data_IF_821214828795
#
_entry.id   IF_821214828795
#
_cell.length_a   1.000
_cell.length_b   1.000
_cell.length_c   1.000
_cell.angle_alpha   90.00
_cell.angle_beta   90.00
_cell.angle_gamma   90.00
#
_symmetry.space_group_name_H-M   'P 1'
#
loop_
_entity.id
_entity.type
_entity.pdbx_description
1 polymer ?
#
# COMPACT_ATOMS: atom_id res chain seq x y z
N UNK A 1 -11.40 -24.99 2.25
CA UNK A 1 -10.33 -25.93 0.77
C UNK A 1 -11.66 -26.42 0.27
N UNK A 2 -12.90 -27.72 0.66
CA UNK A 2 -13.77 -28.43 -0.16
C UNK A 2 -14.84 -27.47 -1.01
N UNK A 3 -15.20 -25.93 -0.44
CA UNK A 3 -15.91 -25.62 -1.41
C UNK A 3 -15.07 -25.24 -2.37
N UNK A 4 -14.59 -24.66 -2.28
CA UNK A 4 -13.81 -24.04 -3.25
C UNK A 4 -13.41 -24.83 -4.53
N UNK A 5 -13.31 -26.31 -3.93
CA UNK A 5 -13.16 -27.48 -5.21
C UNK A 5 -14.60 -27.95 -5.55
N UNK A 6 -15.46 -27.53 -4.82
CA UNK A 6 -16.87 -27.88 -5.45
C UNK A 6 -17.01 -26.91 -6.57
N UNK A 7 -16.97 -25.79 -6.29
CA UNK A 7 -17.19 -24.27 -7.13
C UNK A 7 -16.33 -25.15 -8.27
N UNK A 8 -15.05 -25.02 -8.82
CA UNK A 8 -13.99 -25.58 -9.69
C UNK A 8 -14.61 -26.61 -9.94
N UNK A 9 -15.77 -27.48 -9.68
CA UNK A 9 -15.60 -28.87 -10.59
C UNK A 9 -17.50 -28.61 -10.99
N UNK A 10 -17.91 -27.29 -11.03
CA UNK A 10 -18.74 -27.66 -10.91
C UNK A 10 -19.16 -27.01 -12.63
N UNK A 11 -20.43 -27.39 -13.28
CA UNK A 11 -20.44 -27.31 -14.63
C UNK A 11 -20.28 -26.11 -15.24
N UNK A 12 -21.24 -25.41 -14.49
CA UNK A 12 -21.53 -23.83 -14.91
C UNK A 12 -20.53 -23.24 -15.01
N UNK A 13 -19.70 -23.36 -13.81
CA UNK A 13 -18.33 -22.54 -13.51
C UNK A 13 -17.65 -22.81 -14.27
N UNK A 14 -17.50 -24.45 -15.22
CA UNK A 14 -16.61 -24.65 -15.98
C UNK A 14 -16.53 -23.93 -17.59
N UNK A 15 -17.67 -23.99 -17.57
CA UNK A 15 -18.70 -23.37 -18.91
C UNK A 15 -18.71 -21.68 -18.57
N UNK A 16 -18.20 -21.18 -17.73
CA UNK A 16 -18.28 -20.10 -17.63
C UNK A 16 -19.42 -19.07 -17.38
N UNK A 17 -20.04 -19.46 -16.86
CA UNK A 17 -21.99 -19.40 -16.89
C UNK A 17 -22.33 -18.46 -15.51
N UNK A 18 -21.41 -18.36 -14.63
CA UNK A 18 -21.65 -17.80 -13.30
C UNK A 18 -21.95 -16.18 -13.34
N UNK A 19 -22.78 -16.12 -12.66
CA UNK A 19 -23.19 -15.05 -12.23
C UNK A 19 -23.51 -14.24 -10.48
N UNK A 20 -23.83 -13.31 -10.53
CA UNK A 20 -23.54 -12.21 -8.91
C UNK A 20 -24.22 -13.51 -7.79
N UNK A 21 -25.36 -14.01 -8.61
CA UNK A 21 -26.22 -15.39 -7.71
C UNK A 21 -25.65 -17.17 -7.44
N UNK A 22 -24.80 -16.85 -8.77
CA UNK A 22 -24.57 -18.35 -8.80
C UNK A 22 -24.72 -19.13 -7.40
N UNK A 23 -23.46 -18.82 -6.50
CA UNK A 23 -22.92 -19.34 -5.36
C UNK A 23 -24.58 -19.65 -4.48
N UNK A 24 -25.35 -18.48 -4.18
CA UNK A 24 -26.80 -18.72 -3.73
C UNK A 24 -27.67 -19.62 -4.07
N UNK A 25 -27.44 -19.69 -5.41
CA UNK A 25 -28.44 -20.64 -6.09
C UNK A 25 -28.11 -21.66 -6.25
N UNK A 26 -27.05 -22.29 -5.84
CA UNK A 26 -26.27 -23.82 -6.22
C UNK A 26 -25.97 -24.25 -4.65
N UNK A 27 -26.90 -24.80 -3.82
CA UNK A 27 -26.57 -25.29 -2.64
C UNK A 27 -26.02 -26.38 -2.81
N UNK A 28 -25.45 -27.16 -3.52
CA UNK A 28 -24.58 -28.52 -3.83
C UNK A 28 -23.20 -28.14 -3.62
N UNK A 29 -23.04 -27.02 -3.85
CA UNK A 29 -21.44 -26.45 -3.34
C UNK A 29 -21.09 -26.59 -1.96
N UNK A 30 -22.54 -26.33 -1.29
CA UNK A 30 -21.83 -26.75 0.57
C UNK A 30 -22.00 -27.97 0.77
N UNK A 31 -22.11 -29.00 -0.04
CA UNK A 31 -22.18 -30.58 0.10
C UNK A 31 -20.26 -30.54 0.92
N UNK A 32 -20.11 -30.50 1.60
CA UNK A 32 -18.82 -30.62 2.52
C UNK A 32 -19.11 -32.35 3.09
N UNK A 33 -18.27 -33.22 1.92
CA UNK A 33 -18.16 -34.77 2.93
C UNK A 33 -17.28 -34.59 4.03
N UNK A 34 -17.59 -34.62 5.21
CA UNK A 34 -16.32 -34.46 6.37
C UNK A 34 -15.20 -35.13 6.02
N UNK A 35 -14.34 -34.77 5.66
CA UNK A 35 -13.12 -35.28 5.24
C UNK A 35 -12.40 -36.09 6.76
N UNK A 36 -11.82 -36.89 6.90
CA UNK A 36 -11.55 -37.40 8.21
C UNK A 36 -10.65 -36.57 8.36
N UNK A 37 -10.35 -35.64 9.39
CA UNK A 37 -9.46 -34.57 9.46
C UNK A 37 -7.96 -35.46 10.22
N UNK A 38 -7.42 -35.40 9.34
CA UNK A 38 -6.03 -36.15 9.65
C UNK A 38 -5.38 -34.71 10.38
N UNK A 39 -5.70 -33.32 10.09
CA UNK A 39 -4.77 -32.56 10.41
C UNK A 39 -5.56 -31.72 11.19
N UNK A 40 -6.42 -31.39 11.93
CA UNK A 40 -7.03 -31.52 13.42
C UNK A 40 -6.22 -32.30 13.85
N UNK A 41 -6.28 -33.67 13.86
CA UNK A 41 -5.81 -34.73 14.67
C UNK A 41 -4.49 -34.41 15.15
N UNK A 42 -3.31 -34.51 13.99
CA UNK A 42 -2.10 -34.18 13.81
C UNK A 42 -2.00 -32.68 14.87
N UNK A 43 -2.89 -32.07 14.94
CA UNK A 43 -2.27 -30.58 15.14
C UNK A 43 -2.91 -30.36 16.98
N UNK A 44 -3.84 -31.63 17.10
CA UNK A 44 -4.24 -31.71 18.44
C UNK A 44 -3.26 -32.55 19.08
N UNK A 45 -2.77 -33.75 18.50
CA UNK A 45 -1.54 -34.32 19.16
C UNK A 45 -0.31 -33.69 19.70
N UNK A 46 0.24 -32.49 18.77
CA UNK A 46 1.15 -32.03 19.12
C UNK A 46 0.97 -30.78 20.04
N UNK A 47 -0.13 -30.01 20.01
CA UNK A 47 -0.81 -29.42 21.42
C UNK A 47 -0.77 -30.38 22.39
N UNK A 48 -1.60 -31.50 22.19
CA UNK A 48 -1.10 -32.27 23.57
C UNK A 48 0.14 -32.44 24.47
N UNK A 49 1.26 -32.59 23.22
CA UNK A 49 1.88 -32.93 23.93
C UNK A 49 2.86 -31.95 24.12
N UNK A 50 2.94 -30.70 23.68
CA UNK A 50 3.59 -29.58 23.93
C UNK A 50 2.97 -29.18 25.86
N UNK A 51 1.51 -29.53 25.46
CA UNK A 51 0.92 -28.90 26.63
C UNK A 51 0.91 -29.62 27.73
N UNK A 52 1.29 -30.90 27.59
CA UNK A 52 0.98 -32.12 28.54
C UNK A 52 2.58 -32.68 28.86
N UNK A 53 3.64 -31.93 27.76
CA UNK A 53 5.02 -32.58 28.41
C UNK A 53 5.45 -31.75 29.42
N UNK A 54 5.46 -31.84 31.04
CA UNK A 54 6.26 -31.13 31.77
C UNK A 54 7.61 -30.52 31.68
N UNK A 55 8.60 -31.58 30.72
CA UNK A 55 10.00 -31.47 30.30
C UNK A 55 10.05 -30.96 29.31
N UNK A 56 8.99 -30.41 28.20
CA UNK A 56 9.74 -29.57 27.48
C UNK A 56 10.22 -28.77 27.76
N UNK A 57 11.58 -28.19 27.33
CA UNK A 57 12.13 -27.05 27.52
C UNK A 57 11.88 -25.96 26.46
N UNK A 58 11.17 -24.90 27.21
CA UNK A 58 9.98 -23.83 26.44
C UNK A 58 11.52 -22.98 26.46
N UNK A 59 11.42 -23.24 24.86
CA UNK A 59 12.36 -22.32 24.44
C UNK A 59 11.79 -21.14 24.42
N UNK A 60 12.54 -20.18 25.17
CA UNK A 60 12.74 -18.84 25.12
C UNK A 60 13.01 -18.92 24.11
N UNK A 61 12.34 -17.99 22.90
CA UNK A 61 12.73 -17.20 22.13
C UNK A 61 13.31 -15.66 22.80
N UNK A 62 14.32 -15.73 22.57
CA UNK A 62 14.79 -14.14 22.48
C UNK A 62 13.85 -13.34 22.06
N UNK A 63 12.90 -11.94 22.88
CA UNK A 63 12.06 -11.20 21.97
C UNK A 63 12.92 -10.46 21.14
N UNK A 64 13.32 -10.56 20.01
CA UNK A 64 13.86 -9.42 19.64
C UNK A 64 13.68 -8.21 19.99
N UNK A 65 15.12 -7.41 20.15
CA UNK A 65 15.27 -5.86 21.65
C UNK A 65 15.38 -4.81 19.93
N UNK A 66 14.36 -4.11 20.53
CA UNK A 66 14.07 -2.96 19.06
C UNK A 66 15.26 -2.14 19.02
N UNK A 67 16.02 -1.93 18.69
CA UNK A 67 17.06 -1.01 18.40
C UNK A 67 16.90 0.41 18.89
N UNK A 68 17.66 1.12 20.05
CA UNK A 68 17.57 2.30 20.04
C UNK A 68 18.38 3.72 19.73
N UNK A 69 18.04 4.46 19.11
CA UNK A 69 18.56 5.66 18.70
C UNK A 69 20.07 5.73 19.01
N UNK A 70 21.28 5.74 18.26
CA UNK A 70 22.83 5.97 18.88
C UNK A 70 22.98 7.39 18.98
N UNK A 71 22.14 8.42 18.45
CA UNK A 71 22.54 9.85 18.83
C UNK A 71 20.90 10.28 18.33
N UNK A 72 20.96 11.98 18.64
CA UNK A 72 19.79 12.74 18.33
C UNK A 72 19.66 12.80 16.92
N UNK A 73 18.31 12.57 16.59
CA UNK A 73 17.66 13.05 15.26
C UNK A 73 17.92 14.08 14.55
N UNK A 74 18.66 14.02 13.09
CA UNK A 74 18.61 15.09 12.80
C UNK A 74 17.50 15.70 11.56
N UNK A 75 17.58 16.47 11.88
CA UNK A 75 16.66 17.20 10.28
C UNK A 75 16.32 16.16 8.85
N UNK A 76 15.33 16.07 9.11
CA UNK A 76 15.08 14.96 7.67
C UNK A 76 14.30 15.62 6.41
N UNK A 77 13.60 14.56 5.45
CA UNK A 77 13.22 15.14 4.54
C UNK A 77 11.69 15.55 4.56
N UNK A 78 11.19 15.23 6.12
CA UNK A 78 9.73 15.96 6.27
C UNK A 78 10.01 17.64 7.27
N UNK A 79 11.23 18.06 7.76
CA UNK A 79 11.73 19.37 7.89
C UNK A 79 11.91 20.06 6.28
N UNK A 80 12.65 19.43 5.32
CA UNK A 80 12.49 20.10 4.26
C UNK A 80 10.95 20.56 3.17
N UNK A 81 9.82 19.24 3.47
CA UNK A 81 8.79 19.58 3.47
C UNK A 81 8.24 20.88 3.99
N UNK A 82 8.64 21.08 5.50
CA UNK A 82 7.73 21.74 6.14
C UNK A 82 8.31 23.63 5.52
N UNK A 83 9.58 23.33 5.80
CA UNK A 83 9.80 24.50 5.51
C UNK A 83 10.10 25.14 4.02
N UNK A 84 10.48 24.04 2.81
CA UNK A 84 10.08 24.82 1.48
C UNK A 84 9.04 23.90 0.85
N UNK A 85 7.92 23.57 1.53
CA UNK A 85 6.41 23.07 0.51
C UNK A 85 6.95 21.98 -0.21
N UNK A 86 6.24 21.12 -0.92
CA UNK A 86 5.99 19.61 -1.75
C UNK A 86 6.70 19.80 -3.14
N UNK A 87 6.97 21.11 -3.49
CA UNK A 87 7.59 21.09 -5.10
C UNK A 87 9.05 21.33 -4.37
N UNK A 88 9.53 21.59 -3.50
CA UNK A 88 10.76 21.38 -3.74
C UNK A 88 11.16 19.85 -2.78
N UNK A 89 10.68 18.95 -2.03
CA UNK A 89 10.88 17.72 -1.85
C UNK A 89 10.37 17.05 -3.57
N UNK A 90 9.75 17.47 -4.25
CA UNK A 90 9.53 16.45 -5.76
C UNK A 90 10.97 17.40 -6.40
N UNK A 91 11.09 18.14 -6.27
CA UNK A 91 12.64 18.62 -7.31
C UNK A 91 13.54 17.98 -6.14
N UNK A 92 13.95 17.76 -4.70
CA UNK A 92 15.44 16.45 -4.46
C UNK A 92 15.18 15.46 -4.48
N UNK A 93 13.33 15.13 -4.56
CA UNK A 93 13.90 13.78 -5.56
C UNK A 93 14.49 13.18 -6.62
N UNK A 94 14.02 14.53 -7.66
CA UNK A 94 14.66 14.31 -8.98
C UNK A 94 16.75 14.53 -8.98
N UNK A 95 16.46 15.26 -8.28
CA UNK A 95 17.90 15.60 -8.04
C UNK A 95 19.10 14.23 -7.24
N UNK A 96 17.86 12.99 -6.99
CA UNK A 96 18.82 11.94 -5.80
C UNK A 96 19.44 11.06 -7.22
N UNK A 97 20.85 10.35 -7.28
CA UNK A 97 21.52 9.40 -7.64
C UNK A 97 21.37 8.37 -7.21
N UNK A 98 20.72 8.48 -6.34
CA UNK A 98 20.23 6.91 -5.36
C UNK A 98 18.72 6.61 -5.80
N UNK A 99 18.03 5.40 -5.43
CA UNK A 99 16.87 4.88 -5.51
C UNK A 99 16.51 5.19 -4.16
N UNK A 100 15.24 5.98 -4.35
CA UNK A 100 14.84 5.59 -2.57
C UNK A 100 13.76 4.79 -2.16
N UNK A 101 13.85 4.98 -1.54
CA UNK A 101 13.02 3.50 -0.46
C UNK A 101 11.56 4.80 0.47
N UNK A 102 10.44 3.68 0.09
CA UNK A 102 9.58 4.09 1.17
C UNK A 102 9.43 2.39 1.92
N UNK A 103 8.79 2.71 3.13
CA UNK A 103 8.34 1.71 3.75
C UNK A 103 7.10 1.24 4.31
N UNK A 104 6.55 0.43 4.24
CA UNK A 104 5.36 0.05 4.08
C UNK A 104 4.93 -1.05 5.11
N UNK A 105 5.90 -0.94 6.36
CA UNK A 105 5.84 -2.11 7.47
C UNK A 105 4.48 -1.36 8.28
N UNK A 106 4.51 -0.46 8.44
CA UNK A 106 3.65 0.47 9.26
C UNK A 106 2.05 0.41 8.93
N UNK A 107 1.65 -0.30 7.58
CA UNK A 107 0.37 0.00 6.78
C UNK A 107 0.29 -1.28 6.02
N UNK A 108 1.08 -1.58 4.76
CA UNK A 108 0.80 -2.59 3.70
C UNK A 108 1.08 -3.53 4.31
N UNK A 109 2.50 -3.18 4.37
CA UNK A 109 3.09 -5.16 4.90
C UNK A 109 2.02 -5.84 5.86
N UNK A 110 1.55 -5.07 6.75
CA UNK A 110 1.12 -5.75 7.82
C UNK A 110 -0.53 -6.42 7.77
N UNK A 111 -0.95 -5.14 6.64
CA UNK A 111 -2.18 -5.36 5.98
C UNK A 111 -2.18 -6.96 5.14
N UNK A 112 -1.36 -6.79 4.10
CA UNK A 112 -1.16 -8.70 3.69
C UNK A 112 -0.48 -9.15 4.37
N UNK A 113 -0.02 -9.45 5.60
CA UNK A 113 1.17 -10.23 5.73
C UNK A 113 -0.10 -11.07 7.44
N UNK A 114 -0.63 -9.70 8.05
CA UNK A 114 -1.02 -9.71 9.55
C UNK A 114 -2.53 -9.42 9.65
N UNK A 115 -3.57 -9.30 8.45
CA UNK A 115 -4.56 -9.09 8.28
C UNK A 115 -5.14 -7.67 8.26
N UNK A 116 -4.09 -6.76 8.50
CA UNK A 116 -3.76 -5.11 9.73
C UNK A 116 -3.75 -5.49 11.02
N UNK A 117 -3.61 -6.42 11.70
CA UNK A 117 -3.60 -6.65 12.96
C UNK A 117 -2.37 -6.07 14.54
N UNK A 118 -1.37 -5.54 13.57
CA UNK A 118 -0.45 -4.92 13.96
C UNK A 118 -1.00 -3.75 15.08
N UNK A 119 -0.85 -3.50 16.40
CA UNK A 119 -1.27 -2.83 17.19
C UNK A 119 -0.39 -1.50 17.56
N UNK A 120 -0.79 -0.79 17.46
CA UNK A 120 -0.34 0.80 18.18
C UNK A 120 0.73 0.87 18.78
N UNK A 121 0.70 0.09 20.44
CA UNK A 121 1.97 -0.37 21.23
C UNK A 121 3.05 -0.94 20.38
N UNK A 122 2.64 -1.82 19.37
CA UNK A 122 3.77 -2.95 19.02
C UNK A 122 4.95 -1.61 17.98
N UNK A 123 3.99 -0.41 16.99
CA UNK A 123 4.39 0.30 16.59
C UNK A 123 5.26 0.96 16.89
N UNK A 124 4.68 1.73 17.98
CA UNK A 124 5.45 2.52 19.45
C UNK A 124 6.54 2.30 19.88
N UNK A 125 6.73 1.07 20.16
CA UNK A 125 7.79 0.27 20.71
C UNK A 125 8.80 0.46 19.99
N UNK A 126 8.74 -0.14 18.85
CA UNK A 126 9.75 0.42 17.34
C UNK A 126 9.69 1.79 16.47
N UNK A 127 8.91 2.73 17.29
CA UNK A 127 9.53 4.13 16.39
C UNK A 127 10.92 4.97 16.08
N UNK A 128 11.25 4.49 17.63
CA UNK A 128 12.56 5.99 18.15
C UNK A 128 13.74 4.98 17.27
N UNK A 129 13.44 3.58 16.86
CA UNK A 129 14.47 3.14 16.24
C UNK A 129 14.01 2.64 14.56
N UNK A 130 12.80 2.75 13.95
CA UNK A 130 12.77 3.41 12.96
C UNK A 130 12.92 4.78 12.47
N UNK A 131 12.76 5.80 13.33
CA UNK A 131 13.23 7.19 13.17
C UNK A 131 14.94 7.58 12.97
N UNK A 132 15.71 6.91 13.05
CA UNK A 132 17.25 6.53 13.53
C UNK A 132 17.44 5.50 11.78
N UNK A 133 16.99 4.49 11.67
CA UNK A 133 17.55 3.38 10.62
C UNK A 133 17.15 3.70 9.71
N UNK A 134 15.80 4.21 9.77
CA UNK A 134 14.89 4.40 8.03
C UNK A 134 14.91 6.00 7.95
N UNK A 135 16.11 6.84 8.31
CA UNK A 135 15.82 8.39 8.14
C UNK A 135 16.39 8.84 6.85
N UNK A 136 16.69 7.69 5.97
CA UNK A 136 16.95 8.20 4.42
C UNK A 136 15.89 7.62 3.79
N UNK A 137 14.90 7.14 3.92
CA UNK A 137 13.63 7.13 3.20
C UNK A 137 12.92 7.89 2.91
N UNK A 138 12.47 8.00 1.53
CA UNK A 138 11.63 8.66 0.95
C UNK A 138 10.11 9.06 2.20
N UNK A 139 9.82 8.21 2.62
CA UNK A 139 8.50 7.99 3.00
C UNK A 139 8.53 6.96 3.72
N UNK A 140 7.86 6.83 5.28
CA UNK A 140 6.88 5.92 6.11
C UNK A 140 5.27 5.76 5.73
N UNK A 141 4.62 4.55 4.99
CA UNK A 141 3.14 4.49 4.80
C UNK A 141 2.86 4.01 5.99
N UNK A 142 1.64 4.98 6.64
CA UNK A 142 0.90 4.98 7.72
C UNK A 142 -0.53 4.29 7.40
N UNK A 143 -1.21 5.21 6.85
CA UNK A 143 -2.70 4.87 6.38
C UNK A 143 -2.99 4.46 5.12
N UNK A 144 -4.28 3.97 5.00
CA UNK A 144 -4.98 3.34 4.33
C UNK A 144 -6.18 2.63 4.68
N UNK A 145 -7.56 2.55 3.95
CA UNK A 145 -8.71 2.31 4.08
C UNK A 145 -9.08 1.25 5.35
N UNK A 146 -7.93 0.15 5.29
CA UNK A 146 -8.39 -0.81 6.14
C UNK A 146 -7.38 -0.60 7.55
N UNK A 147 -7.09 0.55 7.58
CA UNK A 147 -6.15 0.70 8.61
C UNK A 147 -7.62 1.21 10.03
N UNK A 148 -8.41 1.99 9.16
CA UNK A 148 -9.67 2.44 9.79
C UNK A 148 -10.35 1.58 10.35
N UNK A 149 -10.76 0.55 9.48
CA UNK A 149 -11.72 -0.76 9.60
C UNK A 149 -11.46 -1.18 10.88
N UNK A 150 -9.96 -1.74 10.57
CA UNK A 150 -9.69 -2.75 11.54
C UNK A 150 -9.48 -2.24 12.95
N UNK A 151 -8.73 -0.69 13.18
CA UNK A 151 -8.49 -0.36 13.87
C UNK A 151 -9.61 0.02 15.12
N UNK A 152 -10.58 0.25 14.25
CA UNK A 152 -12.02 0.68 14.80
C UNK A 152 -12.67 -0.92 15.30
N UNK A 153 -12.74 -1.47 14.33
CA UNK A 153 -13.41 -2.78 14.49
C UNK A 153 -12.84 -4.18 15.63
N UNK A 154 -11.78 -4.32 15.07
CA UNK A 154 -11.57 -5.33 15.71
C UNK A 154 -10.50 -4.89 16.63
N UNK A 155 -9.21 -4.37 16.77
CA UNK A 155 -8.58 -3.58 17.53
C UNK A 155 -8.96 -2.57 19.03
N UNK A 156 -10.00 -2.10 18.65
CA UNK A 156 -10.69 -0.84 19.47
C UNK A 156 -9.60 0.36 19.69
N UNK A 157 -8.66 0.26 18.72
CA UNK A 157 -7.74 1.45 18.85
C UNK A 157 -8.16 2.94 17.91
N UNK A 158 -7.59 4.03 18.42
CA UNK A 158 -7.95 5.19 17.21
C UNK A 158 -7.04 5.45 16.31
N UNK A 159 -6.64 5.40 15.40
CA UNK A 159 -6.08 5.62 14.46
C UNK A 159 -5.53 6.66 14.00
N UNK A 160 -6.43 7.93 14.77
CA UNK A 160 -5.97 9.08 14.82
C UNK A 160 -5.14 9.22 16.07
N UNK A 161 -5.31 8.42 16.84
CA UNK A 161 -4.05 8.63 18.21
C UNK A 161 -2.56 7.53 17.97
N UNK A 162 -3.01 6.70 17.14
CA UNK A 162 -1.69 6.01 15.98
C UNK A 162 -0.94 6.45 15.82
N UNK A 163 -1.72 7.97 14.59
CA UNK A 163 -0.73 8.75 14.00
C UNK A 163 0.05 9.74 14.74
N UNK A 164 -0.47 10.18 15.67
CA UNK A 164 -0.13 10.90 16.83
C UNK A 164 1.20 10.69 17.44
N UNK A 165 0.91 9.75 18.42
CA UNK A 165 1.91 8.71 18.68
C UNK A 165 3.11 8.23 17.98
N UNK A 166 3.13 8.17 16.95
CA UNK A 166 3.85 7.75 15.80
C UNK A 166 4.94 8.87 15.02
N UNK A 167 4.09 10.37 14.95
CA UNK A 167 4.26 11.51 14.96
C UNK A 167 5.56 11.87 15.76
N UNK A 168 4.89 12.13 16.93
CA UNK A 168 6.13 12.63 18.51
C UNK A 168 7.21 11.49 18.16
N UNK A 169 7.53 10.25 17.96
CA UNK A 169 8.50 9.20 17.84
C UNK A 169 9.37 9.65 16.53
N UNK A 170 8.50 9.91 15.47
CA UNK A 170 9.38 10.04 14.02
C UNK A 170 8.90 11.40 13.50
N UNK A 171 9.72 12.44 13.71
CA UNK A 171 9.90 13.62 13.24
C UNK A 171 10.26 13.89 12.21
N UNK A 172 11.64 12.93 11.60
CA UNK A 172 12.10 13.39 10.89
C UNK A 172 11.78 13.16 9.68
N UNK A 173 10.65 12.25 8.74
CA UNK A 173 10.63 11.11 8.25
C UNK A 173 9.14 11.75 7.64
N UNK A 174 8.75 12.11 6.23
CA UNK A 174 7.60 11.98 5.89
C UNK A 174 6.68 10.75 6.21
N UNK A 175 5.33 10.86 6.33
CA UNK A 175 4.00 9.84 6.60
C UNK A 175 3.18 10.38 5.31
N UNK A 176 3.23 9.12 5.33
CA UNK A 176 2.26 9.06 3.53
C UNK A 176 1.02 7.89 4.13
N UNK A 177 -0.26 8.17 3.12
CA UNK A 177 -0.96 7.56 3.62
C UNK A 177 -1.64 7.22 1.70
N UNK A 178 -2.45 6.22 1.77
CA UNK A 178 -2.70 5.79 0.87
C UNK A 178 -4.63 6.36 0.63
N UNK A 179 -5.21 6.64 -0.34
CA UNK A 179 -6.04 7.32 -0.09
C UNK A 179 -7.16 7.12 -1.55
N UNK A 180 -8.43 6.87 -1.19
CA UNK A 180 -9.29 6.10 -2.38
C UNK A 180 -10.24 7.25 -3.17
N UNK A 181 -9.53 8.40 -3.34
CA UNK A 181 -10.04 9.53 -4.03
C UNK A 181 -11.69 10.09 -2.79
N UNK A 182 -12.45 10.00 -3.60
CA UNK A 182 -14.14 10.19 -2.76
C UNK A 182 -14.13 9.61 -1.77
N UNK A 183 -14.39 8.15 -2.19
CA UNK A 183 -14.04 7.25 -0.82
C UNK A 183 -13.17 7.20 0.55
N UNK A 184 -12.09 7.87 0.52
CA UNK A 184 -11.23 8.33 0.97
C UNK A 184 -10.76 6.88 1.99
N UNK A 185 -11.09 7.13 3.24
CA UNK A 185 -10.78 5.44 3.34
C UNK A 185 -11.72 4.27 4.09
N UNK A 186 -13.18 4.81 3.62
CA UNK A 186 -13.76 3.93 3.35
C UNK A 186 -14.52 3.26 2.38
N UNK A 187 -15.78 2.65 1.82
CA UNK A 187 -16.13 1.68 0.82
C UNK A 187 -16.99 2.42 -0.21
N UNK A 188 -17.18 3.28 0.14
CA UNK A 188 -18.53 4.14 -0.51
C UNK A 188 -18.02 6.34 -0.68
N UNK A 189 -18.84 6.51 -1.58
CA UNK A 189 -18.03 8.00 -2.31
C UNK A 189 -19.22 9.03 -0.63
N UNK A 190 -18.14 9.54 -0.17
CA UNK A 190 -18.24 10.75 0.61
C UNK A 190 -18.74 11.78 -0.07
N UNK A 191 -19.40 12.93 0.31
CA UNK A 191 -19.68 14.12 0.16
C UNK A 191 -18.31 15.12 -0.04
N UNK A 192 -18.37 16.02 -0.93
CA UNK A 192 -16.74 17.09 -1.23
C UNK A 192 -16.32 17.38 0.51
N UNK A 193 -17.63 18.16 0.95
CA UNK A 193 -17.24 19.11 1.96
C UNK A 193 -16.75 17.88 3.60
N UNK A 194 -16.66 16.65 2.99
CA UNK A 194 -16.11 15.80 4.07
C UNK A 194 -15.22 15.00 3.32
N UNK A 195 -15.03 14.80 2.30
CA UNK A 195 -13.58 14.52 1.58
C UNK A 195 -12.50 15.86 2.20
N UNK A 196 -12.75 16.91 1.80
CA UNK A 196 -12.28 18.01 2.37
C UNK A 196 -11.77 18.09 3.94
N UNK A 197 -12.88 18.67 4.78
CA UNK A 197 -12.77 18.13 5.99
C UNK A 197 -11.52 16.88 6.49
N UNK A 198 -11.81 15.84 6.05
CA UNK A 198 -10.88 14.48 6.39
C UNK A 198 -9.40 15.02 6.23
N UNK A 199 -9.03 15.37 4.63
CA UNK A 199 -7.47 15.48 4.00
C UNK A 199 -7.03 16.90 4.79
N UNK A 200 -7.94 17.93 5.49
CA UNK A 200 -7.78 18.63 6.26
C UNK A 200 -7.12 18.49 7.58
N UNK A 201 -7.80 17.84 8.30
CA UNK A 201 -7.30 16.85 9.63
C UNK A 201 -6.18 16.08 9.10
N UNK A 202 -6.72 15.22 8.36
CA UNK A 202 -5.20 14.30 8.27
C UNK A 202 -3.72 14.64 7.90
N UNK A 203 -3.66 15.79 7.85
CA UNK A 203 -2.30 17.02 7.30
C UNK A 203 -2.12 17.59 8.24
N UNK A 204 -2.92 18.18 9.04
CA UNK A 204 -3.12 18.89 10.56
C UNK A 204 -2.14 17.30 11.88
N UNK A 205 -2.79 16.41 11.39
CA UNK A 205 -2.26 15.65 12.24
C UNK A 205 -0.85 14.72 12.28
N UNK A 206 -0.79 15.69 10.90
CA UNK A 206 0.60 14.05 10.35
C UNK A 206 0.99 13.66 9.06
N UNK A 207 -0.16 13.90 8.28
CA UNK A 207 0.11 13.42 6.98
C UNK A 207 0.40 14.40 6.04
N UNK A 208 1.91 14.14 5.40
CA UNK A 208 2.61 14.57 4.70
C UNK A 208 2.42 14.24 3.03
N UNK A 209 2.28 12.81 3.02
CA UNK A 209 2.54 12.65 1.39
C UNK A 209 0.58 11.88 1.37
N UNK A 210 0.14 12.50 0.79
CA UNK A 210 -1.19 11.67 -0.09
C UNK A 210 -1.52 10.96 -0.97
N UNK A 211 -1.13 9.66 -1.36
CA UNK A 211 -1.29 8.70 -2.20
C UNK A 211 -2.60 8.59 -2.67
N UNK A 212 -2.80 9.34 -3.87
CA UNK A 212 -4.27 9.74 -4.35
C UNK A 212 -4.31 8.59 -5.59
N UNK A 213 -5.83 7.55 -5.25
CA UNK A 213 -5.94 6.93 -6.48
C UNK A 213 -7.61 6.49 -6.55
N UNK A 214 -7.91 6.21 -7.78
CA UNK A 214 -8.88 5.57 -8.49
C UNK A 214 -9.05 3.92 -9.06
N UNK A 215 -9.43 3.18 -8.84
CA UNK A 215 -9.46 1.84 -9.37
C UNK A 215 -9.06 1.52 -10.61
N UNK A 216 -10.37 2.23 -11.19
CA UNK A 216 -10.20 2.71 -12.73
C UNK A 216 -9.39 3.17 -13.42
N UNK A 217 -8.91 4.35 -12.71
CA UNK A 217 -8.22 5.31 -12.83
C UNK A 217 -9.13 6.44 -13.43
N UNK A 218 -10.02 6.45 -12.94
CA UNK A 218 -11.15 7.44 -13.38
C UNK A 218 -11.19 9.06 -12.51
N UNK A 219 -10.39 10.15 -12.72
CA UNK A 219 -9.99 10.97 -12.54
C UNK A 219 -10.51 12.25 -11.46
N UNK A 220 -12.14 12.05 -12.20
CA UNK A 220 -12.74 12.85 -11.54
C UNK A 220 -13.53 12.11 -9.93
N UNK A 221 -13.25 10.69 -9.84
CA UNK A 221 -13.09 10.43 -8.28
C UNK A 221 -11.95 10.89 -7.86
N UNK A 222 -11.21 11.40 -8.10
CA UNK A 222 -9.67 12.06 -7.75
C UNK A 222 -9.64 13.66 -7.28
N UNK A 223 -10.19 13.98 -8.47
CA UNK A 223 -10.29 15.52 -7.70
C UNK A 223 -10.78 16.64 -7.14
N UNK A 224 -11.25 16.30 -6.12
CA UNK A 224 -11.74 16.69 -5.14
C UNK A 224 -10.67 16.38 -4.22
N UNK A 225 -10.28 15.68 -4.04
CA UNK A 225 -9.33 14.93 -2.97
C UNK A 225 -8.11 15.80 -3.12
N UNK A 226 -7.58 15.29 -4.52
CA UNK A 226 -6.02 16.44 -5.03
C UNK A 226 -6.04 17.76 -5.08
N UNK A 227 -7.27 18.54 -4.99
CA UNK A 227 -7.15 19.70 -5.19
C UNK A 227 -7.14 19.94 -3.39
N UNK A 228 -7.84 19.02 -2.52
CA UNK A 228 -7.31 19.90 -1.10
C UNK A 228 -6.36 19.29 -0.63
N UNK A 229 -5.48 18.44 -0.89
CA UNK A 229 -3.82 18.22 -0.92
C UNK A 229 -3.28 18.82 -1.25
N UNK A 230 -3.11 19.79 -2.49
CA UNK A 230 -3.07 21.09 -2.77
C UNK A 230 -3.00 21.89 -1.80
N UNK A 231 -4.35 22.20 -1.62
CA UNK A 231 -4.94 23.58 -0.83
C UNK A 231 -4.76 23.33 0.69
N UNK A 232 -3.61 22.17 1.58
CA UNK A 232 -3.48 21.72 2.27
C UNK A 232 -1.66 22.40 2.16
N UNK A 233 -0.91 22.31 1.42
CA UNK A 233 0.44 22.48 1.10
C UNK A 233 1.20 21.34 1.52
N UNK A 234 0.32 20.20 0.94
CA UNK A 234 1.28 18.63 1.02
C UNK A 234 1.13 18.04 -0.24
N UNK A 235 1.83 17.22 0.06
CA UNK A 235 2.57 16.36 -0.93
C UNK A 235 1.61 15.41 -1.65
N UNK A 236 1.12 15.76 -3.04
CA UNK A 236 0.38 15.21 -3.31
C UNK A 236 0.89 14.37 -4.57
N UNK A 237 0.80 13.02 -4.50
CA UNK A 237 1.39 11.44 -5.24
C UNK A 237 0.00 11.34 -5.78
N UNK A 238 -0.24 11.61 -7.42
CA UNK A 238 -1.18 10.95 -8.03
C UNK A 238 -0.92 9.74 -8.27
N UNK A 239 -1.96 8.65 -8.05
CA UNK A 239 -1.75 7.34 -8.56
C UNK A 239 -2.34 7.03 -9.81
N UNK A 240 -1.31 6.54 -10.75
CA UNK A 240 -2.29 5.39 -12.12
C UNK A 240 -2.13 4.27 -11.69
N UNK A 241 -3.49 3.19 -11.53
CA UNK A 241 -3.50 1.64 -11.51
C UNK A 241 -2.89 0.98 -13.13
N UNK A 242 -2.14 0.42 -12.67
CA UNK A 242 -1.33 -0.40 -13.46
C UNK A 242 -2.48 -1.64 -13.91
N UNK A 243 -2.86 -2.04 -14.76
CA UNK A 243 -3.21 -3.58 -15.68
C UNK A 243 -3.31 -3.61 -17.20
N UNK A 244 -3.69 -4.92 -17.29
CA UNK A 244 -3.23 -5.12 -18.63
C UNK A 244 -1.98 -5.56 -18.95
N UNK A 245 -1.69 -5.60 -20.30
CA UNK A 245 -0.20 -5.59 -21.22
C UNK A 245 0.44 -4.82 -21.79
N UNK A 246 1.15 -3.53 -21.48
CA UNK A 246 2.12 -3.16 -22.62
C UNK A 246 2.54 -3.26 -23.73
N UNK A 247 2.76 -4.46 -23.55
CA UNK A 247 4.22 -5.37 -24.57
C UNK A 247 3.08 -5.84 -25.72
N UNK A 248 1.99 -6.72 -24.64
CA UNK A 248 0.94 -7.56 -26.03
C UNK A 248 0.20 -6.41 -27.05
N UNK A 249 1.07 -6.51 -28.44
CA UNK A 249 0.10 -5.68 -29.64
C UNK A 249 -1.31 -5.79 -29.89
N UNK A 250 -1.26 -6.58 -28.94
CA UNK A 250 -3.10 -7.41 -29.50
C UNK A 250 -4.32 -6.41 -28.45
N UNK A 251 -3.64 -6.13 -27.40
CA UNK A 251 -4.16 -5.21 -26.07
C UNK A 251 -4.69 -3.85 -26.72
N UNK A 252 -5.47 -3.13 -26.83
CA UNK A 252 -6.00 -1.94 -27.35
C UNK A 252 -6.42 -1.34 -26.43
N UNK A 253 -6.78 -1.24 -25.20
CA UNK A 253 -7.63 -0.63 -24.19
C UNK A 253 -6.27 0.29 -23.29
N UNK A 254 -5.44 -1.01 -22.34
CA UNK A 254 -4.46 -0.38 -21.52
C UNK A 254 -2.92 -0.23 -22.13
N UNK A 255 -2.90 0.59 -23.38
CA UNK A 255 -1.53 0.63 -23.66
C UNK A 255 -0.46 1.84 -23.63
N UNK A 256 0.49 1.68 -23.98
CA UNK A 256 1.67 2.63 -23.31
C UNK A 256 1.29 4.18 -23.42
N UNK A 257 0.58 4.33 -24.34
CA UNK A 257 0.10 5.76 -25.07
C UNK A 257 -1.15 5.99 -23.90
N UNK A 258 -2.14 5.29 -23.38
CA UNK A 258 -3.32 5.24 -22.16
C UNK A 258 -2.26 5.52 -20.85
N UNK A 259 -1.29 4.97 -20.82
CA UNK A 259 -0.55 5.25 -19.36
C UNK A 259 0.20 6.57 -19.41
N UNK A 260 0.99 6.72 -20.51
CA UNK A 260 1.28 8.25 -20.96
C UNK A 260 0.60 9.64 -20.46
N UNK A 261 -0.83 9.58 -21.39
CA UNK A 261 -1.67 10.78 -21.54
C UNK A 261 -2.38 10.64 -20.47
N UNK A 262 -2.49 9.84 -19.54
CA UNK A 262 -3.15 9.46 -17.86
C UNK A 262 -2.16 10.55 -16.91
N UNK A 263 -0.59 10.16 -17.44
CA UNK A 263 0.32 10.46 -16.25
C UNK A 263 0.30 11.91 -16.68
N UNK A 264 0.44 12.70 -18.26
CA UNK A 264 0.33 13.95 -18.31
C UNK A 264 -0.96 14.63 -17.63
N UNK A 265 -1.99 14.36 -17.84
CA UNK A 265 -3.09 15.13 -17.11
C UNK A 265 -2.82 14.75 -15.40
N UNK A 266 -2.25 14.18 -14.64
CA UNK A 266 -2.11 13.76 -13.50
C UNK A 266 -1.18 15.09 -13.40
N UNK A 267 0.38 14.93 -13.94
CA UNK A 267 0.75 16.58 -13.78
C UNK A 267 0.28 17.30 -14.04
N UNK A 268 -0.30 18.07 -15.05
CA UNK A 268 -1.35 19.10 -15.25
C UNK A 268 -1.96 19.22 -14.63
N UNK A 269 -2.57 18.64 -13.42
CA UNK A 269 -3.39 18.97 -12.67
C UNK A 269 -2.82 18.95 -11.20
N UNK A 270 -1.56 19.17 -11.05
CA UNK A 270 -0.69 19.53 -9.89
C UNK A 270 -0.16 18.84 -8.89
N UNK A 271 -0.11 17.25 -9.87
CA UNK A 271 0.72 16.35 -8.63
C UNK A 271 2.30 16.56 -8.72
N UNK A 272 2.26 16.53 -7.55
CA UNK A 272 3.89 16.80 -7.32
C UNK A 272 4.44 15.28 -7.46
N UNK A 273 4.08 14.35 -7.78
CA UNK A 273 4.89 12.69 -8.05
C UNK A 273 3.74 11.93 -8.78
N UNK A 274 4.23 10.93 -9.48
CA UNK A 274 3.56 10.25 -9.98
C UNK A 274 3.95 8.65 -9.65
N UNK A 275 2.62 8.10 -8.91
CA UNK A 275 2.64 6.52 -8.35
C UNK A 275 2.15 5.70 -9.76
N UNK A 276 2.79 4.91 -9.79
CA UNK A 276 2.75 3.63 -11.09
C UNK A 276 2.19 2.56 -9.65
N UNK A 277 0.96 1.90 -9.84
CA UNK A 277 0.32 1.04 -8.51
C UNK A 277 -0.02 -0.26 -9.24
N UNK A 278 0.93 -1.02 -9.25
CA UNK A 278 0.07 -2.46 -9.28
C UNK A 278 0.37 -3.14 -8.56
N UNK A 279 -1.08 -3.39 -8.09
CA UNK A 279 -1.84 -4.32 -6.95
C UNK A 279 -1.94 -5.72 -7.11
N UNK A 280 -1.91 -6.06 -8.71
CA UNK A 280 -1.82 -7.45 -8.85
C UNK A 280 -0.71 -8.02 -9.68
N UNK A 281 0.66 -7.20 -9.38
CA UNK A 281 1.39 -8.09 -9.99
C UNK A 281 1.71 -8.32 -11.20
N UNK A 282 0.94 -7.49 -12.29
CA UNK A 282 0.83 -7.80 -13.57
C UNK A 282 1.74 -6.84 -14.73
N UNK A 283 2.79 -5.83 -14.12
CA UNK A 283 4.05 -5.30 -14.80
C UNK A 283 4.65 -6.13 -14.69
N UNK A 284 5.07 -6.49 -15.93
CA UNK A 284 6.07 -7.33 -16.26
C UNK A 284 7.57 -6.87 -16.00
N UNK A 285 8.39 -7.51 -16.31
CA UNK A 285 10.13 -6.63 -15.89
C UNK A 285 10.27 -5.57 -17.11
N UNK A 286 10.15 -6.45 -18.71
CA UNK A 286 10.54 -5.30 -19.36
C UNK A 286 9.44 -4.64 -19.90
N UNK A 287 8.08 -4.95 -19.35
CA UNK A 287 7.14 -3.78 -19.57
C UNK A 287 7.08 -2.69 -18.33
N UNK A 288 7.97 -3.11 -17.22
CA UNK A 288 8.42 -1.98 -16.50
C UNK A 288 9.40 -0.82 -16.64
N UNK A 289 10.33 -1.47 -17.06
CA UNK A 289 11.34 -0.61 -18.03
C UNK A 289 11.17 0.54 -19.20
N UNK A 290 10.01 -0.41 -20.11
CA UNK A 290 9.29 0.52 -21.13
C UNK A 290 8.35 1.52 -20.24
N UNK A 291 7.45 0.93 -19.62
CA UNK A 291 6.96 2.04 -19.06
C UNK A 291 7.70 3.23 -18.01
N UNK A 292 8.36 2.72 -17.58
CA UNK A 292 9.15 4.15 -16.62
C UNK A 292 9.79 4.59 -17.21
N UNK A 293 10.82 4.41 -18.66
CA UNK A 293 11.67 4.88 -19.32
C UNK A 293 10.89 6.09 -20.31
N UNK A 294 9.82 5.47 -20.43
CA UNK A 294 8.97 6.30 -21.51
C UNK A 294 8.42 7.25 -20.87
N UNK A 295 7.43 7.31 -19.63
CA UNK A 295 7.14 8.21 -18.81
C UNK A 295 8.43 9.48 -18.09
N UNK A 296 9.27 9.05 -17.84
CA UNK A 296 10.67 9.77 -17.62
C UNK A 296 11.10 10.75 -18.65
N UNK A 297 10.89 10.66 -20.13
CA UNK A 297 10.83 11.23 -21.37
C UNK A 297 9.63 12.10 -21.03
N UNK A 298 8.64 11.94 -21.05
CA UNK A 298 6.91 12.48 -21.29
C UNK A 298 6.35 13.40 -19.85
N UNK A 299 7.18 12.82 -18.82
CA UNK A 299 6.67 14.22 -17.21
C UNK A 299 7.99 14.21 -16.53
N UNK A 300 7.37 15.76 -16.21
CA UNK A 300 8.77 16.44 -15.30
C UNK A 300 9.25 16.22 -13.52
N UNK A 301 7.87 15.50 -13.26
CA UNK A 301 7.78 14.53 -11.97
C UNK A 301 8.40 13.42 -11.63
N UNK A 302 8.88 13.52 -10.37
CA UNK A 302 9.11 12.30 -10.03
C UNK A 302 8.42 10.67 -9.78
N UNK A 303 8.90 9.75 -10.24
CA UNK A 303 7.99 8.65 -10.13
C UNK A 303 8.24 7.03 -8.83
N UNK A 304 6.76 6.91 -8.54
CA UNK A 304 7.08 6.19 -7.42
C UNK A 304 6.29 4.73 -7.74
N UNK A 305 7.14 3.66 -7.88
CA UNK A 305 6.81 2.44 -8.47
C UNK A 305 6.48 1.70 -6.82
N UNK A 306 4.79 1.35 -6.72
CA UNK A 306 4.16 0.75 -5.92
C UNK A 306 3.75 -0.94 -6.68
N UNK A 307 4.55 -1.86 -5.99
CA UNK A 307 4.10 -3.12 -6.39
C UNK A 307 3.41 -4.38 -5.54
N UNK A 308 2.51 -5.13 -5.67
CA UNK A 308 2.47 -6.91 -4.66
C UNK A 308 3.10 -7.85 -5.72
N UNK A 309 3.98 -8.64 -4.69
CA UNK A 309 4.65 -9.44 -5.28
C UNK A 309 3.15 -10.77 -5.49
N UNK A 310 2.13 -10.50 -5.92
CA UNK A 310 1.38 -11.77 -6.39
C UNK A 310 1.65 -12.97 -7.15
N UNK A 311 2.43 -12.35 -7.81
CA UNK A 311 2.82 -13.01 -9.37
C UNK A 311 4.21 -13.62 -9.41
N UNK A 312 4.95 -13.43 -8.12
CA UNK A 312 6.68 -13.62 -7.94
C UNK A 312 7.61 -12.97 -9.13
N UNK A 313 7.11 -11.87 -9.66
CA UNK A 313 7.89 -10.95 -10.61
C UNK A 313 8.41 -9.89 -9.95
N UNK A 314 7.85 -9.52 -8.85
CA UNK A 314 8.26 -7.79 -8.47
C UNK A 314 9.40 -7.96 -8.34
N UNK A 315 10.78 -8.56 -7.95
CA UNK A 315 11.64 -8.18 -7.98
C UNK A 315 12.93 -7.91 -9.13
N UNK A 316 12.02 -8.76 -10.04
CA UNK A 316 12.87 -8.45 -11.41
C UNK A 316 11.86 -7.50 -12.08
N UNK A 317 10.60 -6.86 -11.87
CA UNK A 317 9.98 -5.95 -12.06
C UNK A 317 10.44 -3.98 -11.26
N UNK A 318 10.92 -4.40 -10.02
CA UNK A 318 11.83 -3.41 -9.72
C UNK A 318 12.83 -2.90 -10.19
N UNK A 319 13.79 -3.92 -10.23
CA UNK A 319 15.06 -4.05 -10.90
C UNK A 319 15.31 -3.48 -12.34
N UNK A 320 14.66 -3.99 -12.86
CA UNK A 320 14.36 -3.30 -13.93
C UNK A 320 13.83 -2.25 -14.40
N UNK A 321 12.64 -1.20 -13.64
CA UNK A 321 12.46 -0.21 -13.63
C UNK A 321 13.56 0.94 -12.26
N UNK A 322 14.10 0.42 -11.53
CA UNK A 322 15.44 1.04 -11.43
C UNK A 322 16.66 1.48 -12.44
N UNK A 323 16.71 0.48 -13.50
CA UNK A 323 17.66 0.64 -14.32
C UNK A 323 16.71 1.61 -15.01
N UNK A 324 15.79 1.71 -15.73
CA UNK A 324 15.27 2.92 -16.40
C UNK A 324 14.89 4.21 -15.74
N UNK A 325 15.46 4.22 -14.57
CA UNK A 325 15.40 5.42 -13.71
C UNK A 325 14.13 5.98 -12.86
N UNK A 326 13.32 4.86 -12.52
CA UNK A 326 12.37 5.28 -11.32
C UNK A 326 13.02 5.57 -10.39
N UNK A 327 12.57 6.80 -9.15
CA UNK A 327 13.04 7.63 -8.00
C UNK A 327 12.48 6.88 -6.98
N UNK A 328 11.41 6.47 -6.82
CA UNK A 328 11.05 5.86 -5.57
C UNK A 328 10.42 4.08 -5.97
N UNK A 329 10.87 3.69 -4.88
CA UNK A 329 10.05 2.52 -4.96
C UNK A 329 9.82 2.11 -3.58
#
# INVERSE_FOLDING_TARGET
IAFISNILQNPTFLAGGCHTKFIDETPELFDIVDSRDRATRVLRYIAEIQVANPNAERHQYDTPRFPQPQAPLGPGLKQLLDEKGPKAVSQWVLEQKKLLLTDTTMRDAHQSLLATRMRTRDMVKGADGVADILRDCFSLEMWGGATFDVAYRFLHESPWERLRLLREKIPNIPFQMLLRGSNLVGYANYPDNLVRSFIKEAAERGIDVFRVFDSLNWIPSMEVAMDEVLNQNKLLEATMCYTGDILDPSKDKYTLKYYVDLAKELEHRGAHMLAIKDMSGLLKPYAAKKLVSTLKQEIGIPIHLHTHDTTGNQVAALLMAAEAGVDVV
#
